data_IF_061094616194
#
_entry.id   IF_061094616194
#
_cell.length_a   1.000
_cell.length_b   1.000
_cell.length_c   1.000
_cell.angle_alpha   90.00
_cell.angle_beta   90.00
_cell.angle_gamma   90.00
#
_symmetry.space_group_name_H-M   'P 1'
#
loop_
_entity.id
_entity.type
_entity.pdbx_description
1 polymer ?
#
# COMPACT_ATOMS: atom_id res chain seq x y z
N UNK A 1 -26.01 -0.30 -14.21
CA UNK A 1 -26.75 -1.48 -15.15
C UNK A 1 -27.29 -2.42 -14.38
N UNK A 2 -28.53 -2.50 -13.52
CA UNK A 2 -28.42 -3.41 -12.33
C UNK A 2 -28.72 -4.80 -12.85
N UNK A 3 -29.33 -5.34 -13.51
CA UNK A 3 -29.88 -6.54 -14.34
C UNK A 3 -28.92 -6.73 -15.31
N UNK A 4 -27.64 -6.49 -15.41
CA UNK A 4 -27.00 -7.17 -16.06
C UNK A 4 -26.00 -7.12 -15.14
N UNK A 5 -25.37 -6.64 -14.27
CA UNK A 5 -24.70 -6.93 -13.01
C UNK A 5 -25.36 -8.24 -12.17
N UNK A 6 -26.74 -8.37 -12.46
CA UNK A 6 -27.26 -9.29 -11.26
C UNK A 6 -26.71 -11.13 -12.46
N UNK A 7 -27.00 -10.54 -13.71
CA UNK A 7 -26.66 -11.71 -14.69
C UNK A 7 -25.25 -12.22 -14.90
N UNK A 8 -24.37 -11.32 -14.53
CA UNK A 8 -23.11 -11.61 -14.64
C UNK A 8 -22.30 -12.23 -13.40
N UNK A 9 -23.14 -12.11 -11.98
CA UNK A 9 -22.63 -12.05 -10.65
C UNK A 9 -23.48 -13.55 -10.73
N UNK A 10 -24.42 -14.47 -11.18
CA UNK A 10 -25.23 -15.47 -10.86
C UNK A 10 -24.26 -16.37 -11.96
N UNK A 11 -23.86 -15.92 -13.00
CA UNK A 11 -22.98 -16.70 -13.95
C UNK A 11 -22.36 -16.98 -13.39
N UNK A 12 -21.22 -16.12 -12.84
CA UNK A 12 -19.24 -15.73 -12.32
C UNK A 12 -19.87 -17.00 -10.89
N UNK A 13 -20.77 -16.80 -9.97
CA UNK A 13 -21.58 -17.91 -8.78
C UNK A 13 -21.28 -18.94 -9.25
N UNK A 14 -22.11 -20.02 -10.28
CA UNK A 14 -22.70 -20.76 -10.81
C UNK A 14 -21.29 -21.28 -11.59
N UNK A 15 -20.24 -21.02 -12.46
CA UNK A 15 -19.12 -21.80 -12.40
C UNK A 15 -17.94 -21.67 -11.22
N UNK A 16 -18.26 -20.91 -9.89
CA UNK A 16 -17.60 -21.29 -8.42
C UNK A 16 -16.70 -20.37 -9.01
N UNK A 17 -16.40 -19.49 -9.64
CA UNK A 17 -15.47 -18.31 -9.85
C UNK A 17 -14.98 -17.67 -8.30
N UNK A 18 -15.88 -17.04 -7.73
CA UNK A 18 -15.73 -15.98 -6.69
C UNK A 18 -14.73 -17.58 -5.49
N UNK A 19 -15.09 -18.49 -5.76
CA UNK A 19 -14.29 -19.59 -4.79
C UNK A 19 -12.59 -19.58 -4.90
N UNK A 20 -12.51 -19.16 -6.10
CA UNK A 20 -10.95 -19.31 -6.58
C UNK A 20 -10.53 -17.73 -6.49
N UNK A 21 -10.99 -16.73 -6.84
CA UNK A 21 -9.97 -15.26 -6.95
C UNK A 21 -11.58 -14.37 -6.43
N UNK A 22 -10.81 -13.19 -6.21
CA UNK A 22 -11.52 -11.93 -5.21
C UNK A 22 -11.61 -11.09 -6.19
N UNK A 23 -12.80 -10.21 -6.17
CA UNK A 23 -12.78 -9.35 -7.08
C UNK A 23 -13.33 -7.97 -6.19
N UNK A 24 -12.38 -6.97 -7.65
CA UNK A 24 -12.51 -5.66 -6.67
C UNK A 24 -12.97 -4.59 -8.14
N UNK A 25 -13.32 -3.00 -7.40
CA UNK A 25 -13.70 -2.28 -8.72
C UNK A 25 -14.20 -0.98 -7.84
N UNK A 26 -14.79 -0.17 -8.10
CA UNK A 26 -15.14 1.59 -8.75
C UNK A 26 -16.91 1.19 -8.36
N UNK A 27 -17.27 1.97 -7.78
CA UNK A 27 -18.66 2.79 -7.61
C UNK A 27 -18.99 4.14 -7.35
N UNK A 28 -20.53 4.42 -7.99
CA UNK A 28 -20.84 5.53 -7.43
C UNK A 28 -21.70 5.44 -6.18
N UNK A 29 -21.53 5.74 -4.95
CA UNK A 29 -21.98 5.78 -4.24
C UNK A 29 -23.81 5.92 -3.73
N UNK A 30 -24.31 6.72 -4.61
CA UNK A 30 -25.70 6.93 -4.50
C UNK A 30 -26.56 5.83 -4.84
N UNK A 31 -25.42 5.01 -6.17
CA UNK A 31 -26.69 3.89 -6.91
C UNK A 31 -26.30 2.34 -6.31
N UNK A 32 -25.52 2.49 -5.32
CA UNK A 32 -25.34 1.41 -4.22
C UNK A 32 -26.02 1.40 -3.04
N UNK A 33 -26.91 -0.03 -3.25
CA UNK A 33 -27.96 -0.45 -2.15
C UNK A 33 -27.51 -1.48 -1.77
N UNK A 34 -28.84 -1.55 -0.40
CA UNK A 34 -28.58 -3.26 0.40
C UNK A 34 -28.19 -4.48 -0.37
N UNK A 35 -29.11 -4.12 -1.42
CA UNK A 35 -29.32 -5.54 -2.28
C UNK A 35 -28.14 -5.52 -3.29
N UNK A 36 -27.16 -4.91 -3.72
CA UNK A 36 -25.90 -4.66 -4.53
C UNK A 36 -24.66 -5.45 -3.06
N UNK A 37 -24.71 -4.67 -2.30
CA UNK A 37 -23.99 -5.68 -1.15
C UNK A 37 -23.57 -6.74 -0.76
N UNK A 38 -25.01 -7.41 -1.25
CA UNK A 38 -25.55 -9.29 -0.78
C UNK A 38 -24.68 -10.01 -2.18
N UNK A 39 -25.13 -9.21 -3.43
CA UNK A 39 -24.28 -9.54 -4.35
C UNK A 39 -22.84 -9.26 -4.41
N UNK A 40 -22.22 -8.55 -3.96
CA UNK A 40 -20.92 -8.46 -3.76
C UNK A 40 -19.92 -9.08 -2.88
N UNK A 41 -20.48 -9.36 -1.70
CA UNK A 41 -20.64 -10.66 -1.22
C UNK A 41 -20.49 -12.05 -1.64
N UNK A 42 -21.65 -11.91 -2.79
CA UNK A 42 -21.51 -13.77 -3.22
C UNK A 42 -20.20 -13.67 -4.71
N UNK A 43 -20.11 -12.34 -4.98
CA UNK A 43 -18.75 -12.37 -5.60
C UNK A 43 -17.15 -12.22 -4.78
N UNK A 44 -17.20 -12.22 -3.51
CA UNK A 44 -15.95 -12.35 -3.04
C UNK A 44 -15.30 -10.85 -3.59
N UNK A 45 -16.10 -10.44 -3.24
CA UNK A 45 -15.49 -8.36 -3.38
C UNK A 45 -14.27 -8.20 -2.18
N UNK A 46 -13.40 -7.56 -2.47
CA UNK A 46 -12.23 -7.52 -1.48
C UNK A 46 -12.54 -6.16 -0.69
N UNK A 47 -12.84 -4.97 -1.63
CA UNK A 47 -13.22 -3.66 -1.12
C UNK A 47 -14.80 -2.94 -2.47
N UNK A 48 -15.67 -2.02 -1.39
CA UNK A 48 -16.62 -1.56 -2.27
C UNK A 48 -15.30 -0.05 -1.79
N UNK A 49 -15.05 0.32 -3.45
CA UNK A 49 -14.16 1.54 -3.47
C UNK A 49 -15.21 2.76 -4.27
N UNK A 50 -15.54 3.22 -3.94
CA UNK A 50 -15.72 5.48 -4.43
C UNK A 50 -15.24 6.66 -4.23
N UNK A 51 -15.30 7.22 -5.39
CA UNK A 51 -14.88 8.32 -5.25
C UNK A 51 -16.09 9.60 -3.97
N UNK A 52 -15.21 9.62 -2.95
CA UNK A 52 -15.90 10.32 -1.60
C UNK A 52 -15.61 11.92 -2.23
N UNK A 53 -14.86 12.28 -2.41
CA UNK A 53 -13.88 13.51 -2.81
C UNK A 53 -13.41 14.45 -1.69
N UNK A 54 -14.78 14.77 -1.10
CA UNK A 54 -14.51 15.67 0.31
C UNK A 54 -15.68 15.28 0.52
N UNK A 55 -16.15 15.31 2.01
CA UNK A 55 -17.36 15.85 3.17
C UNK A 55 -17.93 17.23 3.04
N UNK A 56 -17.62 18.18 2.25
CA UNK A 56 -18.57 19.36 1.85
C UNK A 56 -19.59 19.09 0.87
N UNK A 57 -20.22 19.34 1.39
CA UNK A 57 -21.37 18.81 0.49
C UNK A 57 -21.66 20.29 -0.59
N UNK A 58 -20.60 21.50 -0.44
CA UNK A 58 -20.68 22.44 -1.71
C UNK A 58 -20.15 21.98 -2.57
N UNK A 59 -18.67 21.27 -2.08
CA UNK A 59 -17.63 20.99 -2.86
C UNK A 59 -18.04 19.98 -3.62
N UNK A 60 -18.29 18.73 -3.21
CA UNK A 60 -19.06 17.90 -4.27
C UNK A 60 -19.88 17.67 -4.78
N UNK A 61 -20.84 18.95 -4.72
CA UNK A 61 -21.78 19.41 -6.01
C UNK A 61 -21.01 20.13 -7.18
N UNK A 62 -20.21 20.84 -6.58
CA UNK A 62 -19.14 21.51 -7.77
C UNK A 62 -18.39 20.68 -8.43
N UNK A 63 -17.89 19.13 -7.36
CA UNK A 63 -16.70 18.80 -8.65
C UNK A 63 -17.44 17.00 -8.99
N UNK A 64 -19.17 16.81 -8.64
CA UNK A 64 -19.85 15.79 -9.07
C UNK A 64 -20.61 16.11 -9.94
N UNK A 65 -21.56 17.72 -9.54
CA UNK A 65 -22.79 17.90 -10.46
C UNK A 65 -23.92 17.68 -9.27
N UNK A 66 -25.11 17.50 -9.41
CA UNK A 66 -26.22 17.05 -8.63
C UNK A 66 -26.27 15.39 -9.10
N UNK A 67 -27.04 14.91 -7.75
CA UNK A 67 -27.13 13.59 -7.66
C UNK A 67 -26.22 12.64 -6.62
N UNK A 68 -25.73 13.00 -6.31
CA UNK A 68 -24.66 11.99 -5.32
C UNK A 68 -24.82 13.50 -3.72
N UNK A 69 -24.23 12.73 -2.82
CA UNK A 69 -24.25 14.06 -1.58
C UNK A 69 -23.06 12.89 -0.35
N UNK A 70 -22.73 13.55 0.36
CA UNK A 70 -22.22 13.20 1.48
C UNK A 70 -23.07 12.29 2.42
N UNK A 71 -24.38 12.41 2.25
CA UNK A 71 -25.32 11.21 3.31
C UNK A 71 -25.55 10.00 2.26
N UNK A 72 -24.64 9.61 1.18
CA UNK A 72 -24.74 8.34 -0.29
C UNK A 72 -23.35 8.30 0.24
N UNK A 73 -22.53 8.85 0.46
CA UNK A 73 -21.00 7.56 0.79
C UNK A 73 -21.71 7.45 2.29
N UNK A 74 -21.97 7.97 3.62
CA UNK A 74 -22.06 7.90 4.33
C UNK A 74 -22.97 6.13 4.59
N UNK A 75 -24.12 6.53 3.77
CA UNK A 75 -24.85 5.01 3.43
C UNK A 75 -24.11 3.51 3.21
N UNK A 76 -23.66 4.12 1.98
CA UNK A 76 -22.48 3.02 1.85
C UNK A 76 -21.36 2.86 2.60
N UNK A 77 -21.14 3.57 3.54
CA UNK A 77 -20.05 3.00 4.40
C UNK A 77 -20.99 2.25 5.30
N UNK A 78 -21.67 2.44 6.11
CA UNK A 78 -22.49 2.10 7.40
C UNK A 78 -23.22 0.62 6.63
N UNK A 79 -24.03 0.23 5.45
CA UNK A 79 -24.06 -0.64 5.05
C UNK A 79 -23.12 -1.89 5.05
N UNK A 80 -21.45 -1.40 3.88
CA UNK A 80 -20.22 -2.38 4.10
C UNK A 80 -19.69 -2.90 5.45
N UNK A 81 -19.66 -2.24 6.62
CA UNK A 81 -19.31 -2.30 7.79
C UNK A 81 -20.93 -3.01 8.59
N UNK A 82 -21.89 -2.95 8.37
CA UNK A 82 -23.36 -4.01 8.82
C UNK A 82 -23.26 -5.31 8.15
N UNK A 83 -22.45 -5.44 6.61
CA UNK A 83 -22.70 -6.62 5.95
C UNK A 83 -21.10 -7.34 6.32
N UNK A 84 -19.94 -6.74 7.08
CA UNK A 84 -18.78 -7.42 7.10
C UNK A 84 -18.08 -6.98 5.50
N UNK A 85 -18.09 -6.17 4.97
CA UNK A 85 -17.71 -5.92 3.58
C UNK A 85 -16.42 -4.51 3.58
N UNK A 86 -15.52 -4.54 2.98
CA UNK A 86 -14.40 -3.72 3.62
C UNK A 86 -14.57 -2.26 2.90
N UNK A 87 -14.73 -1.33 3.05
CA UNK A 87 -15.16 -0.18 2.12
C UNK A 87 -13.60 0.59 2.20
N UNK A 88 -13.44 1.45 0.52
CA UNK A 88 -12.34 2.45 0.52
C UNK A 88 -12.93 3.30 -0.13
N UNK A 89 -12.17 4.65 0.25
CA UNK A 89 -12.55 6.29 -0.27
C UNK A 89 -11.39 6.60 -0.73
N UNK A 90 -11.55 7.21 -1.95
CA UNK A 90 -10.64 8.71 -2.33
C UNK A 90 -11.06 10.12 -2.10
N UNK A 91 -10.21 10.56 -1.71
CA UNK A 91 -10.70 12.22 -1.63
C UNK A 91 -9.63 13.11 -2.19
N UNK A 92 -10.16 14.20 -2.61
CA UNK A 92 -9.43 15.23 -2.98
C UNK A 92 -9.14 16.34 -3.04
N UNK A 93 -7.91 17.32 -2.55
CA UNK A 93 -7.97 18.22 -2.02
C UNK A 93 -7.00 19.30 -2.66
N UNK A 94 -7.21 21.01 -2.17
CA UNK A 94 -6.69 21.69 -2.74
C UNK A 94 -7.55 22.21 -3.86
N UNK A 95 -9.24 22.30 -4.00
CA UNK A 95 -10.09 22.07 -5.05
C UNK A 95 -10.08 23.63 -5.36
N UNK A 96 -10.19 24.27 -6.31
CA UNK A 96 -10.00 25.95 -6.55
C UNK A 96 -11.47 26.36 -5.46
N UNK A 97 -11.85 27.10 -4.92
CA UNK A 97 -12.93 27.42 -4.22
C UNK A 97 -12.72 26.62 -2.06
N UNK A 98 -12.44 25.66 -2.07
CA UNK A 98 -11.97 25.07 -1.10
C UNK A 98 -11.82 25.74 -0.06
N UNK A 99 -12.27 25.60 1.09
CA UNK A 99 -12.39 26.73 2.48
C UNK A 99 -11.58 25.88 3.57
N UNK A 100 -11.30 26.71 4.31
CA UNK A 100 -10.93 26.05 6.44
C UNK A 100 -12.22 25.02 6.68
N UNK A 101 -12.96 25.79 6.04
CA UNK A 101 -14.55 24.96 6.82
C UNK A 101 -15.12 24.02 6.03
N UNK A 102 -14.64 23.82 4.47
CA UNK A 102 -14.54 22.65 4.11
C UNK A 102 -13.60 20.97 4.26
N UNK A 103 -12.44 21.97 4.34
CA UNK A 103 -11.03 20.72 5.18
C UNK A 103 -12.01 20.32 6.08
N UNK A 104 -12.44 21.17 7.29
CA UNK A 104 -12.59 20.60 8.65
C UNK A 104 -13.98 20.09 8.26
N UNK A 105 -15.12 19.73 7.72
CA UNK A 105 -15.89 18.73 7.28
C UNK A 105 -15.45 17.50 6.36
N UNK A 106 -14.60 17.63 5.74
CA UNK A 106 -13.52 16.64 4.94
C UNK A 106 -13.35 15.62 6.58
N UNK A 107 -12.58 16.30 7.32
CA UNK A 107 -11.82 15.67 8.31
C UNK A 107 -13.13 15.15 9.62
N UNK A 108 -13.61 16.06 9.98
CA UNK A 108 -14.77 15.30 10.63
C UNK A 108 -15.27 13.99 9.82
N UNK A 109 -16.01 13.98 8.61
CA UNK A 109 -15.96 13.08 8.02
C UNK A 109 -15.44 11.34 8.15
N UNK A 110 -13.88 12.02 7.97
CA UNK A 110 -12.95 10.77 8.38
C UNK A 110 -12.86 10.19 9.74
N UNK A 111 -12.54 11.73 10.57
CA UNK A 111 -12.79 10.90 12.09
C UNK A 111 -14.13 9.54 12.22
N UNK A 112 -15.57 10.55 12.09
CA UNK A 112 -16.69 9.56 11.99
C UNK A 112 -16.13 8.30 11.82
N UNK A 113 -15.78 8.15 10.04
CA UNK A 113 -15.98 6.49 9.46
C UNK A 113 -14.37 6.28 9.64
N UNK A 114 -13.19 6.45 10.49
CA UNK A 114 -12.12 5.38 11.18
C UNK A 114 -12.49 4.39 11.73
N UNK A 115 -11.78 3.39 11.04
CA UNK A 115 -11.93 2.05 10.71
C UNK A 115 -13.05 1.27 10.10
N UNK A 116 -14.00 1.94 9.84
CA UNK A 116 -14.97 1.62 8.44
C UNK A 116 -15.34 1.60 7.41
N UNK A 117 -14.13 2.92 7.05
CA UNK A 117 -13.85 3.13 5.39
C UNK A 117 -12.06 3.43 5.55
N UNK A 118 -11.13 2.49 4.84
CA UNK A 118 -10.05 3.08 4.08
C UNK A 118 -10.12 4.09 3.46
N UNK A 119 -8.94 5.01 3.41
CA UNK A 119 -8.14 6.30 2.51
C UNK A 119 -7.79 5.62 1.30
N UNK A 120 -8.24 5.23 0.21
CA UNK A 120 -7.75 4.57 -0.92
C UNK A 120 -7.12 5.49 -2.18
N UNK A 121 -7.24 6.75 -1.58
CA UNK A 121 -7.54 7.79 -2.73
C UNK A 121 -6.88 9.23 -2.17
N UNK A 122 -5.68 9.61 -2.27
CA UNK A 122 -5.28 10.81 -1.32
C UNK A 122 -5.02 11.73 -2.25
N UNK A 123 -5.72 12.38 -3.09
CA UNK A 123 -5.49 13.53 -4.53
C UNK A 123 -5.32 14.85 -4.53
N UNK A 124 -4.49 15.37 -4.83
CA UNK A 124 -4.47 16.78 -5.04
C UNK A 124 -5.28 17.07 -6.54
N UNK A 125 -5.89 18.22 -6.61
CA UNK A 125 -6.79 19.04 -7.55
C UNK A 125 -6.05 19.18 -8.70
N UNK A 126 -6.01 18.39 -9.50
CA UNK A 126 -5.67 18.76 -10.95
C UNK A 126 -7.12 19.20 -12.11
N UNK A 127 -6.30 20.50 -12.34
CA UNK A 127 -6.86 20.72 -13.63
C UNK A 127 -7.22 19.99 -15.06
N UNK A 128 -7.88 19.02 -15.44
CA UNK A 128 -8.06 18.15 -16.81
C UNK A 128 -9.20 19.19 -17.75
N UNK A 129 -8.12 19.04 -18.88
CA UNK A 129 -9.37 19.84 -20.23
C UNK A 129 -10.28 18.96 -20.40
N UNK A 130 -11.12 19.73 -20.78
CA UNK A 130 -12.71 19.31 -21.14
C UNK A 130 -13.52 18.90 -20.05
N UNK A 131 -13.06 19.81 -18.80
CA UNK A 131 -13.83 19.79 -17.17
C UNK A 131 -14.53 21.44 -17.16
N UNK A 132 -15.39 21.29 -16.87
CA UNK A 132 -16.02 22.35 -16.45
C UNK A 132 -15.42 23.22 -15.25
N UNK A 133 -14.21 22.43 -14.69
CA UNK A 133 -13.51 24.01 -13.39
C UNK A 133 -12.49 23.96 -14.59
N UNK A 134 -11.79 23.32 -15.37
CA UNK A 134 -10.83 23.62 -16.14
C UNK A 134 -11.24 24.65 -17.71
N UNK A 135 -12.67 24.30 -17.69
CA UNK A 135 -13.33 26.18 -18.71
C UNK A 135 -13.84 27.24 -17.92
N UNK A 136 -13.80 26.92 -16.23
CA UNK A 136 -14.04 28.21 -15.33
C UNK A 136 -12.28 28.99 -14.98
N UNK A 137 -11.73 27.69 -14.84
CA UNK A 137 -10.04 28.04 -14.92
C UNK A 137 -9.29 29.30 -15.87
N UNK A 138 -10.22 28.16 -17.24
CA UNK A 138 -9.44 29.32 -18.07
C UNK A 138 -9.81 30.52 -18.45
N UNK A 139 -11.14 30.73 -18.18
CA UNK A 139 -11.79 31.48 -18.27
C UNK A 139 -11.37 32.81 -17.10
N UNK A 140 -11.09 32.44 -15.78
CA UNK A 140 -10.31 33.58 -15.17
C UNK A 140 -8.92 33.37 -15.09
N UNK A 141 -8.55 33.00 -16.99
CA UNK A 141 -6.88 32.73 -16.83
C UNK A 141 -6.33 32.67 -15.64
N UNK A 142 -6.37 31.46 -14.82
CA UNK A 142 -5.85 30.38 -14.15
C UNK A 142 -5.19 29.53 -14.50
N UNK A 143 -5.51 28.78 -15.79
CA UNK A 143 -4.76 28.09 -16.60
C UNK A 143 -5.32 28.43 -17.84
N UNK A 144 -4.23 27.98 -19.40
CA UNK A 144 -4.21 27.80 -20.49
C UNK A 144 -3.80 26.37 -20.92
N UNK A 145 -3.74 26.26 -22.23
CA UNK A 145 -3.57 25.20 -22.84
C UNK A 145 -1.90 24.72 -22.98
N UNK A 146 -0.81 25.58 -22.23
CA UNK A 146 0.48 25.63 -22.28
C UNK A 146 0.67 24.86 -21.03
N UNK A 147 -0.80 24.38 -20.39
CA UNK A 147 0.14 24.11 -18.43
C UNK A 147 0.89 22.63 -18.52
N UNK A 148 2.12 23.35 -17.71
CA UNK A 148 3.19 21.98 -17.89
C UNK A 148 2.33 20.73 -17.26
N UNK A 149 1.46 20.06 -17.92
CA UNK A 149 0.99 18.79 -17.17
C UNK A 149 2.13 17.85 -16.15
N UNK A 150 2.73 17.72 -17.04
CA UNK A 150 3.99 17.04 -16.25
C UNK A 150 4.41 17.26 -14.96
N UNK A 151 4.16 18.88 -14.99
CA UNK A 151 4.22 19.55 -13.09
C UNK A 151 3.10 19.03 -11.89
N UNK A 152 2.41 18.21 -12.94
CA UNK A 152 0.81 18.09 -11.80
C UNK A 152 1.34 16.90 -11.14
N UNK A 153 0.94 16.99 -10.06
CA UNK A 153 1.59 15.72 -8.92
C UNK A 153 -0.06 15.37 -8.30
N UNK A 154 -0.93 14.46 -8.87
CA UNK A 154 -1.72 13.69 -8.34
C UNK A 154 -1.94 13.22 -7.48
N UNK A 155 -1.02 12.29 -6.80
CA UNK A 155 -1.04 11.52 -5.38
C UNK A 155 -0.04 11.70 -4.27
N UNK A 156 -0.88 12.64 -3.53
CA UNK A 156 -0.35 13.65 -1.79
C UNK A 156 0.42 12.09 -1.24
N UNK A 157 0.33 10.65 -1.29
CA UNK A 157 0.96 9.42 -0.76
C UNK A 157 2.36 8.98 -1.73
N UNK A 158 2.30 9.51 -2.90
CA UNK A 158 3.54 8.74 -3.37
C UNK A 158 4.97 9.24 -3.04
N UNK A 159 5.69 8.19 -2.97
CA UNK A 159 7.07 8.54 -2.70
C UNK A 159 7.75 9.58 -3.01
N UNK A 160 7.55 9.79 -4.55
CA UNK A 160 7.66 10.87 -5.23
C UNK A 160 7.25 12.57 -5.42
N UNK A 161 6.24 12.50 -4.30
CA UNK A 161 5.44 13.66 -3.92
C UNK A 161 6.30 15.06 -3.43
N UNK A 162 6.19 15.67 -4.26
CA UNK A 162 6.84 16.99 -3.37
C UNK A 162 6.57 18.52 -3.42
N UNK A 163 6.53 18.61 -2.47
CA UNK A 163 5.72 20.17 -2.13
C UNK A 163 6.81 21.57 -3.20
N UNK A 164 7.64 21.09 -3.51
CA UNK A 164 8.42 22.16 -4.30
C UNK A 164 8.02 22.30 -5.71
N UNK A 165 7.66 23.46 -6.26
CA UNK A 165 7.23 23.62 -7.82
C UNK A 165 5.43 22.94 -7.92
N UNK A 166 4.86 22.75 -6.97
CA UNK A 166 3.51 22.63 -7.19
C UNK A 166 2.72 23.42 -8.02
N UNK A 167 2.09 22.84 -8.39
CA UNK A 167 0.83 23.99 -9.15
C UNK A 167 -0.45 23.94 -8.58
N UNK A 168 -0.69 24.99 -7.54
CA UNK A 168 -1.58 24.79 -6.41
C UNK A 168 -2.49 26.03 -6.59
N UNK A 169 -3.65 25.40 -7.13
CA UNK A 169 -4.71 26.25 -7.89
C UNK A 169 -5.73 27.16 -6.63
N UNK A 170 -5.72 26.58 -5.14
CA UNK A 170 -6.29 26.87 -3.94
C UNK A 170 -5.98 27.73 -2.94
N UNK A 171 -4.56 28.62 -3.53
CA UNK A 171 -3.66 29.75 -2.96
C UNK A 171 -4.44 30.96 -1.97
N UNK A 172 -5.88 31.40 -2.97
CA UNK A 172 -6.41 32.56 -2.08
C UNK A 172 -6.99 32.28 -0.73
N UNK A 173 -7.56 31.26 -1.03
CA UNK A 173 -8.52 30.46 0.04
C UNK A 173 -7.77 29.74 1.14
N UNK A 174 -6.60 28.63 1.17
CA UNK A 174 -6.24 28.30 1.78
C UNK A 174 -4.42 28.64 1.02
N UNK A 175 -3.87 29.66 1.49
CA UNK A 175 -2.16 29.60 1.39
C UNK A 175 -1.71 28.29 1.50
N UNK A 176 -0.79 27.98 0.65
CA UNK A 176 0.02 26.62 0.44
C UNK A 176 0.77 26.19 1.84
N UNK A 177 1.36 27.10 2.36
CA UNK A 177 2.05 27.05 3.51
C UNK A 177 0.82 26.17 4.60
N UNK A 178 -0.11 26.91 4.73
CA UNK A 178 -1.53 26.51 5.89
C UNK A 178 -1.70 24.78 5.09
N UNK A 179 -2.05 24.54 3.63
CA UNK A 179 -2.78 23.70 3.55
C UNK A 179 -1.86 22.20 3.46
N UNK A 180 -0.37 22.49 3.36
CA UNK A 180 0.61 22.14 3.98
C UNK A 180 0.48 21.17 4.73
N UNK A 181 0.41 21.98 6.00
CA UNK A 181 0.28 21.34 6.93
C UNK A 181 -1.40 21.30 7.51
N UNK A 182 -2.11 21.22 7.09
CA UNK A 182 -3.39 20.29 7.22
C UNK A 182 -3.40 19.26 6.62
N UNK A 183 -2.41 18.85 5.46
CA UNK A 183 -2.67 17.71 4.55
C UNK A 183 -1.62 16.83 5.02
N UNK A 184 -0.71 16.93 5.67
CA UNK A 184 0.35 16.64 6.83
C UNK A 184 -0.25 16.00 8.08
N UNK A 185 -1.11 17.05 8.63
CA UNK A 185 -2.08 16.00 9.68
C UNK A 185 -3.07 15.14 9.19
N UNK A 186 -3.54 15.56 8.35
CA UNK A 186 -4.96 13.98 7.58
C UNK A 186 -3.89 13.05 7.40
N UNK A 187 -3.17 13.28 6.90
CA UNK A 187 -1.62 11.69 6.73
C UNK A 187 -1.19 11.05 7.66
N UNK A 188 -1.01 11.61 8.84
CA UNK A 188 -0.85 11.14 9.90
C UNK A 188 -1.97 10.33 10.72
N UNK A 189 -2.93 11.19 10.62
CA UNK A 189 -4.14 10.69 11.11
C UNK A 189 -4.98 9.92 10.57
N UNK A 190 -5.36 9.49 9.41
CA UNK A 190 -6.03 8.80 8.85
C UNK A 190 -5.77 8.13 7.54
N UNK A 191 -4.39 8.59 7.17
CA UNK A 191 -3.47 7.67 5.93
C UNK A 191 -2.74 7.06 6.88
N UNK A 192 -3.47 5.56 7.27
CA UNK A 192 -2.47 4.92 7.58
C UNK A 192 -0.76 4.58 6.74
N UNK A 193 -0.01 4.92 7.78
CA UNK A 193 1.43 4.50 6.98
C UNK A 193 1.56 3.60 6.37
N UNK A 194 0.35 2.60 6.61
CA UNK A 194 0.40 1.07 6.37
C UNK A 194 -1.20 0.60 6.61
N UNK A 195 -1.75 1.21 5.49
CA UNK A 195 -3.09 0.34 5.05
C UNK A 195 -3.49 -0.83 5.69
N UNK A 196 -3.96 -1.68 6.33
CA UNK A 196 -4.28 -3.05 6.59
C UNK A 196 -4.96 -3.87 5.01
N UNK A 197 -3.99 -4.62 4.58
CA UNK A 197 -3.63 -5.29 3.47
C UNK A 197 -4.15 -4.06 2.11
N UNK A 198 -2.88 -3.35 2.33
CA UNK A 198 -2.02 -2.98 1.03
C UNK A 198 -0.45 -3.60 1.02
N UNK A 199 -0.01 -4.48 1.97
CA UNK A 199 0.66 -5.04 1.29
C UNK A 199 0.42 -5.96 -0.25
N UNK A 200 1.88 -6.46 -0.62
CA UNK A 200 1.83 -7.10 -1.76
C UNK A 200 0.85 -8.24 -2.25
N UNK A 201 -0.55 -8.07 -2.58
CA UNK A 201 -1.05 -9.61 -3.07
C UNK A 201 -0.43 -9.87 -4.70
N UNK A 202 0.93 -9.44 -4.69
CA UNK A 202 1.84 -9.94 -5.67
C UNK A 202 2.73 -11.29 -4.85
N UNK A 203 2.68 -11.30 -3.33
CA UNK A 203 3.60 -11.75 -2.23
C UNK A 203 2.66 -12.26 -1.57
N UNK A 204 1.00 -12.42 -0.76
CA UNK A 204 0.51 -13.17 -0.35
C UNK A 204 0.32 -14.73 -0.62
N UNK A 205 1.58 -14.99 -0.23
CA UNK A 205 1.42 -16.57 0.46
C UNK A 205 0.95 -16.28 2.33
N UNK A 206 0.31 -17.15 1.99
CA UNK A 206 -0.24 -17.09 3.70
C UNK A 206 0.41 -17.55 4.48
N UNK A 207 0.69 -16.60 5.47
CA UNK A 207 1.65 -17.11 6.88
C UNK A 207 0.42 -16.72 8.44
N UNK A 208 0.40 -17.62 9.11
CA UNK A 208 0.17 -16.94 9.99
C UNK A 208 1.48 -16.17 11.06
N UNK A 209 0.69 -15.44 11.59
CA UNK A 209 1.59 -14.72 12.48
C UNK A 209 1.52 -15.15 13.91
N UNK A 210 2.42 -15.48 14.73
CA UNK A 210 1.76 -16.02 16.36
C UNK A 210 3.83 -15.56 16.84
N UNK A 211 3.08 -15.24 17.88
CA UNK A 211 3.78 -14.13 19.11
C UNK A 211 3.66 -14.98 20.52
N UNK A 212 5.02 -15.53 20.31
CA UNK A 212 5.39 -16.32 22.07
C UNK A 212 6.37 -15.17 22.94
N UNK A 213 5.77 -14.35 23.59
CA UNK A 213 7.00 -13.31 24.12
C UNK A 213 7.43 -12.44 23.31
N UNK A 214 8.91 -11.99 23.57
CA UNK A 214 9.79 -10.95 22.48
C UNK A 214 9.82 -11.78 21.18
N UNK A 215 9.80 -12.75 21.02
CA UNK A 215 9.94 -13.21 19.41
C UNK A 215 8.42 -13.34 18.70
N UNK A 216 9.52 -12.84 17.34
CA UNK A 216 8.36 -13.03 16.08
C UNK A 216 8.58 -13.94 15.32
N UNK A 217 7.66 -15.08 15.07
CA UNK A 217 7.93 -16.39 14.24
C UNK A 217 7.23 -15.95 13.04
N UNK A 218 7.81 -16.13 11.80
CA UNK A 218 7.26 -16.01 10.64
C UNK A 218 6.72 -17.26 10.30
N UNK A 219 6.10 -18.03 9.82
CA UNK A 219 5.88 -19.56 9.41
C UNK A 219 5.26 -19.08 8.33
N UNK A 220 5.86 -19.50 6.95
CA UNK A 220 5.14 -19.57 5.55
C UNK A 220 4.59 -20.78 5.81
N UNK A 221 3.14 -20.75 5.43
CA UNK A 221 2.40 -21.54 5.06
C UNK A 221 2.20 -22.07 3.55
N UNK A 222 3.56 -22.39 3.09
CA UNK A 222 3.43 -23.07 1.88
C UNK A 222 2.63 -24.19 2.34
N UNK A 223 1.54 -24.45 1.77
CA UNK A 223 0.13 -25.12 2.18
C UNK A 223 0.64 -26.64 2.71
N UNK A 224 0.98 -26.91 3.82
CA UNK A 224 1.33 -28.28 4.57
C UNK A 224 0.17 -29.39 3.93
N UNK A 225 0.82 -29.97 2.26
CA UNK A 225 0.63 -31.29 2.08
C UNK A 225 1.41 -31.67 1.37
N UNK A 226 2.81 -32.24 2.17
CA UNK A 226 4.20 -32.66 1.57
C UNK A 226 4.84 -32.44 0.43
N UNK A 227 5.95 -31.85 0.31
CA UNK A 227 6.63 -31.78 -0.02
C UNK A 227 7.46 -30.47 -1.07
N UNK A 228 8.96 -29.36 -0.82
CA UNK A 228 9.25 -28.76 -1.75
C UNK A 228 8.46 -27.12 -2.05
N UNK A 229 9.02 -26.49 -1.87
CA UNK A 229 9.18 -25.03 -2.26
C UNK A 229 9.81 -24.77 -3.13
N UNK A 230 9.28 -24.98 -4.88
CA UNK A 230 9.96 -25.08 -6.25
C UNK A 230 9.40 -23.47 -6.71
N UNK A 231 10.11 -22.50 -6.78
CA UNK A 231 10.15 -21.23 -7.81
C UNK A 231 9.57 -21.55 -8.93
N UNK A 232 8.37 -21.34 -9.60
CA UNK A 232 8.68 -21.71 -10.65
C UNK A 232 9.03 -21.23 -11.93
N UNK A 233 10.09 -21.67 -12.90
CA UNK A 233 10.46 -21.07 -13.73
C UNK A 233 10.00 -20.11 -14.64
N UNK A 234 9.02 -19.96 -14.77
CA UNK A 234 7.71 -18.68 -14.93
C UNK A 234 8.44 -17.31 -14.40
N UNK A 235 8.82 -17.67 -12.99
CA UNK A 235 9.08 -16.16 -12.56
C UNK A 235 10.05 -15.44 -12.28
N UNK A 236 11.17 -17.05 -12.77
CA UNK A 236 12.49 -16.45 -12.75
C UNK A 236 12.64 -15.45 -13.96
N UNK A 237 12.11 -15.76 -15.44
CA UNK A 237 12.03 -15.14 -16.65
C UNK A 237 11.75 -13.76 -16.48
N UNK A 238 10.43 -13.45 -15.62
CA UNK A 238 9.80 -12.18 -15.18
C UNK A 238 10.69 -11.22 -14.62
N UNK A 239 11.39 -11.67 -13.45
CA UNK A 239 11.54 -10.56 -12.40
C UNK A 239 13.47 -10.11 -12.43
N UNK A 240 13.68 -10.66 -14.06
CA UNK A 240 15.24 -10.08 -14.46
C UNK A 240 16.34 -10.86 -13.13
N UNK A 241 17.28 -10.83 -13.89
CA UNK A 241 18.83 -11.15 -13.01
C UNK A 241 18.93 -10.24 -11.86
N UNK A 242 18.96 -10.46 -10.81
CA UNK A 242 19.03 -9.57 -9.38
C UNK A 242 18.39 -9.22 -8.16
N UNK A 243 16.81 -9.78 -9.04
CA UNK A 243 16.25 -9.22 -7.81
C UNK A 243 15.69 -10.22 -6.55
N UNK A 244 15.28 -9.35 -5.45
CA UNK A 244 15.51 -9.73 -4.03
C UNK A 244 14.72 -11.13 -4.19
N UNK A 245 15.11 -11.77 -3.33
CA UNK A 245 14.25 -13.26 -3.01
C UNK A 245 13.92 -13.47 -1.80
N UNK A 246 14.25 -12.32 -1.24
CA UNK A 246 13.32 -12.00 0.42
C UNK A 246 13.37 -10.20 0.78
N UNK A 247 12.44 -10.03 1.07
CA UNK A 247 12.78 -8.61 1.37
C UNK A 247 12.09 -8.72 2.90
N UNK A 248 12.00 -7.99 4.22
CA UNK A 248 11.66 -7.87 4.99
C UNK A 248 11.42 -6.34 4.87
N UNK A 249 10.05 -6.21 5.19
CA UNK A 249 9.71 -4.99 4.98
C UNK A 249 8.18 -4.46 6.06
N UNK A 250 8.12 -3.05 6.29
CA UNK A 250 8.64 -1.94 6.86
C UNK A 250 8.40 -2.02 8.47
N UNK A 251 8.81 -2.75 9.42
CA UNK A 251 8.18 -2.59 11.04
C UNK A 251 9.08 -3.00 11.55
N UNK A 252 10.36 -3.41 11.46
CA UNK A 252 10.93 -3.50 12.64
C UNK A 252 11.50 -2.85 13.77
N UNK A 253 10.61 -2.19 14.83
CA UNK A 253 11.09 -1.42 15.64
C UNK A 253 12.35 -1.50 16.34
N UNK A 254 12.97 -1.62 15.30
CA UNK A 254 14.56 -2.20 16.32
C UNK A 254 15.05 -1.27 17.02
N UNK A 255 15.34 -1.28 17.98
CA UNK A 255 15.92 -0.15 18.62
C UNK A 255 17.93 -0.43 18.74
N UNK A 256 18.48 1.01 18.72
CA UNK A 256 20.23 0.58 19.25
C UNK A 256 20.04 -0.82 20.11
N UNK A 257 21.50 -1.91 19.60
CA UNK A 257 21.44 -2.65 20.40
C UNK A 257 21.83 -3.88 19.44
N UNK A 258 22.42 -5.00 19.92
CA UNK A 258 23.03 -6.15 19.11
C UNK A 258 21.41 -6.59 18.55
N UNK A 259 22.02 -7.55 17.49
CA UNK A 259 21.02 -8.58 16.71
C UNK A 259 21.63 -9.49 16.32
N UNK A 260 21.02 -10.75 16.33
CA UNK A 260 21.53 -12.03 15.47
C UNK A 260 20.57 -12.11 14.42
N UNK A 261 20.96 -12.24 12.88
CA UNK A 261 20.48 -12.72 12.14
C UNK A 261 20.73 -14.52 11.50
N UNK A 262 19.33 -15.06 11.30
CA UNK A 262 19.57 -16.34 10.96
C UNK A 262 18.78 -16.49 9.61
N UNK A 263 19.56 -17.54 8.97
CA UNK A 263 18.87 -17.45 7.60
C UNK A 263 19.19 -18.96 7.42
N UNK A 264 17.95 -19.94 6.75
CA UNK A 264 18.42 -21.05 6.66
C UNK A 264 17.92 -21.29 5.03
N UNK A 265 18.90 -21.57 4.53
CA UNK A 265 18.76 -22.14 2.75
C UNK A 265 19.37 -23.14 2.08
N UNK A 266 18.51 -23.67 1.15
CA UNK A 266 19.05 -24.74 0.59
C UNK A 266 19.77 -24.57 -0.61
N UNK A 267 20.75 -24.42 -0.77
CA UNK A 267 21.85 -24.80 -2.04
C UNK A 267 21.96 -25.77 -2.62
N UNK A 268 22.35 -25.67 -3.86
CA UNK A 268 22.06 -26.51 -5.07
C UNK A 268 23.56 -27.39 -4.77
N UNK A 269 23.52 -28.79 -5.09
CA UNK A 269 24.40 -29.66 -4.32
C UNK A 269 26.09 -29.52 -4.81
N UNK A 270 26.33 -28.96 -5.53
CA UNK A 270 27.60 -28.35 -6.27
C UNK A 270 28.19 -27.63 -5.33
N UNK A 271 29.32 -28.42 -5.11
CA UNK A 271 30.24 -27.59 -3.64
C UNK A 271 30.12 -25.83 -4.16
N UNK A 272 30.23 -25.00 -2.66
CA UNK A 272 30.82 -23.79 -2.58
C UNK A 272 31.84 -23.15 -3.24
N UNK A 273 32.26 -23.03 -4.00
CA UNK A 273 33.57 -22.68 -4.78
C UNK A 273 33.46 -21.02 -4.08
N UNK A 274 35.05 -20.24 -3.77
CA UNK A 274 34.89 -18.56 -3.37
C UNK A 274 34.55 -18.03 -4.40
N UNK A 275 34.61 -18.43 -5.94
CA UNK A 275 33.84 -18.33 -7.08
C UNK A 275 32.58 -17.91 -7.85
N UNK A 276 32.07 -18.60 -6.53
CA UNK A 276 30.45 -18.41 -6.72
C UNK A 276 29.63 -16.79 -7.10
N UNK A 277 28.73 -16.73 -7.46
CA UNK A 277 28.05 -15.45 -6.89
C UNK A 277 27.55 -15.31 -5.86
N UNK A 278 28.09 -14.35 -4.85
CA UNK A 278 27.46 -14.15 -3.04
C UNK A 278 25.94 -13.80 -3.24
N UNK A 279 25.46 -14.32 -2.55
CA UNK A 279 24.38 -13.46 -2.11
C UNK A 279 24.41 -12.59 -0.83
N UNK A 280 24.03 -11.20 -1.19
CA UNK A 280 24.18 -9.80 -0.61
C UNK A 280 23.13 -9.59 0.42
N UNK A 281 23.43 -9.60 1.83
CA UNK A 281 22.58 -8.92 3.01
C UNK A 281 22.60 -7.74 3.01
N UNK A 282 21.67 -6.95 2.96
CA UNK A 282 21.36 -5.27 2.86
C UNK A 282 20.12 -5.33 3.81
N UNK A 283 21.33 -4.19 4.66
CA UNK A 283 20.15 -3.53 6.16
C UNK A 283 20.11 -2.01 5.92
N UNK A 284 19.30 -1.94 5.84
CA UNK A 284 18.69 -0.18 5.62
C UNK A 284 17.45 0.93 6.37
N UNK A 285 17.88 1.47 6.54
CA UNK A 285 17.46 2.77 8.12
C UNK A 285 17.00 3.77 7.54
N UNK A 286 16.45 3.97 8.43
CA UNK A 286 15.83 6.18 7.97
C UNK A 286 14.55 5.90 6.43
N UNK A 287 13.84 7.09 6.88
CA UNK A 287 12.91 7.46 5.90
C UNK A 287 13.67 7.24 4.49
N UNK A 288 14.98 7.55 4.15
CA UNK A 288 15.86 7.93 2.80
C UNK A 288 16.08 6.69 2.25
N UNK A 289 15.97 5.40 3.41
CA UNK A 289 16.79 3.64 2.75
C UNK A 289 17.92 4.45 2.74
N UNK A 290 18.81 4.89 3.23
CA UNK A 290 20.21 4.88 4.21
C UNK A 290 20.94 3.32 4.21
N UNK A 291 21.59 3.04 3.11
CA UNK A 291 21.90 1.72 3.30
C UNK A 291 22.62 1.53 4.74
N UNK A 292 22.68 0.86 5.77
CA UNK A 292 23.61 0.68 7.08
C UNK A 292 24.76 -0.09 6.85
N UNK A 293 24.35 -1.22 6.20
CA UNK A 293 25.26 -2.69 5.69
C UNK A 293 25.13 -3.61 4.50
N UNK A 294 25.89 -4.04 4.07
CA UNK A 294 26.16 -5.35 3.02
C UNK A 294 26.81 -6.50 3.94
N UNK A 295 26.59 -7.82 3.53
CA UNK A 295 26.84 -8.92 4.35
C UNK A 295 27.32 -9.95 3.02
N UNK A 296 28.30 -10.26 2.94
CA UNK A 296 28.14 -11.41 1.72
C UNK A 296 28.00 -13.02 2.67
N UNK A 297 27.69 -13.78 1.99
CA UNK A 297 27.47 -15.09 2.68
C UNK A 297 28.73 -15.78 3.19
N UNK A 298 29.71 -15.60 2.38
CA UNK A 298 30.77 -15.84 2.63
C UNK A 298 31.30 -15.24 4.29
N UNK A 299 30.67 -14.19 4.79
CA UNK A 299 30.88 -13.64 5.77
C UNK A 299 30.00 -14.27 6.84
N UNK A 300 29.14 -15.24 6.86
CA UNK A 300 28.58 -15.72 7.93
C UNK A 300 29.04 -16.94 8.24
N UNK A 301 28.44 -17.08 9.17
CA UNK A 301 28.67 -18.67 10.59
C UNK A 301 27.75 -19.45 9.20
N UNK A 302 28.23 -21.10 9.06
CA UNK A 302 27.61 -21.78 8.40
C UNK A 302 27.72 -23.03 9.30
N UNK A 303 26.16 -24.18 9.08
CA UNK A 303 25.62 -24.79 10.33
C UNK A 303 24.77 -25.55 8.99
N UNK A 304 25.37 -26.66 8.28
CA UNK A 304 24.76 -27.41 7.36
C UNK A 304 23.88 -26.51 6.35
N UNK A 305 22.41 -26.58 6.06
CA UNK A 305 21.65 -25.50 5.72
C UNK A 305 21.19 -23.98 6.40
N UNK A 306 22.28 -24.08 7.45
CA UNK A 306 22.04 -22.40 8.38
C UNK A 306 23.21 -22.06 8.04
N UNK A 307 22.57 -20.48 8.10
CA UNK A 307 23.57 -19.45 7.96
C UNK A 307 23.65 -18.48 8.67
N UNK A 308 24.42 -18.18 9.74
CA UNK A 308 24.18 -17.26 10.94
C UNK A 308 25.10 -15.49 11.23
N UNK A 309 24.77 -14.68 11.13
CA UNK A 309 25.37 -13.45 11.37
C UNK A 309 24.91 -12.83 12.71
N UNK A 310 25.72 -12.24 13.26
CA UNK A 310 25.43 -11.10 14.65
C UNK A 310 25.75 -9.59 13.85
N UNK A 311 24.78 -9.16 14.16
CA UNK A 311 25.33 -7.07 14.02
C UNK A 311 25.23 -6.66 15.22
N UNK A 312 25.60 -5.42 15.30
CA UNK A 312 25.51 -4.55 16.37
C UNK A 312 24.58 -3.28 15.27
N UNK A 313 23.26 -2.58 15.51
CA UNK A 313 22.58 -1.63 15.02
C UNK A 313 23.29 -0.45 16.14
N UNK A 314 23.97 0.58 15.35
CA UNK A 314 24.39 1.02 15.74
C UNK A 314 23.75 2.76 16.05
N UNK A 315 22.16 2.45 15.41
CA UNK A 315 21.70 3.86 15.28
C UNK A 315 20.27 3.60 15.33
N UNK A 316 19.80 4.66 16.31
CA UNK A 316 18.00 4.79 16.72
C UNK A 316 17.53 5.02 16.14
N UNK A 317 17.70 5.36 14.59
CA UNK A 317 16.42 4.81 13.56
C UNK A 317 15.93 3.51 13.29
N UNK A 318 14.26 3.63 12.79
CA UNK A 318 13.84 2.50 12.85
C UNK A 318 14.38 2.08 11.56
N UNK A 319 14.40 0.77 11.72
CA UNK A 319 14.99 -0.30 10.69
C UNK A 319 13.89 -0.21 9.84
N UNK A 320 13.68 -0.12 8.44
CA UNK A 320 12.87 -0.52 7.16
C UNK A 320 12.99 -1.32 6.66
N UNK A 321 14.02 -2.05 6.34
CA UNK A 321 13.86 -3.49 5.60
C UNK A 321 15.01 -4.58 5.94
N UNK A 322 15.45 -5.50 5.54
CA UNK A 322 16.59 -6.18 5.62
C UNK A 322 16.25 -7.36 4.22
N UNK A 323 16.95 -6.92 3.02
CA UNK A 323 17.02 -7.37 1.86
C UNK A 323 17.90 -8.20 1.66
N UNK A 324 17.52 -9.76 0.99
CA UNK A 324 18.51 -10.68 0.51
C UNK A 324 18.28 -10.55 -0.82
N UNK A 325 19.57 -10.50 -1.70
CA UNK A 325 19.40 -10.35 -3.01
C UNK A 325 20.76 -11.26 -3.27
N UNK A 326 20.23 -12.39 -4.19
CA UNK A 326 21.00 -13.49 -5.13
C UNK A 326 22.23 -12.37 -5.96
N UNK A 327 23.01 -12.81 -5.94
CA UNK A 327 23.57 -12.24 -7.06
C UNK A 327 23.36 -13.13 -8.66
N UNK A 328 23.88 -12.49 -10.09
CA UNK A 328 23.50 -13.36 -10.80
C UNK A 328 23.70 -14.71 -11.39
N UNK A 329 23.16 -15.62 -11.52
CA UNK A 329 23.72 -16.83 -11.85
C UNK A 329 23.94 -17.86 -10.15
N UNK A 330 23.47 -17.21 -9.21
CA UNK A 330 23.08 -18.02 -8.23
C UNK A 330 21.44 -18.25 -7.80
N UNK A 331 21.56 -19.90 -7.81
CA UNK A 331 20.11 -20.60 -7.47
C UNK A 331 20.06 -20.64 -5.98
N UNK A 332 19.44 -20.54 -5.60
CA UNK A 332 18.83 -20.41 -3.85
C UNK A 332 17.18 -20.60 -3.75
N UNK A 333 17.21 -21.76 -2.26
CA UNK A 333 16.00 -21.60 -1.87
C UNK A 333 16.03 -20.99 -0.46
N UNK A 334 15.74 -19.83 -0.18
CA UNK A 334 15.61 -19.30 1.16
C UNK A 334 13.88 -20.35 1.78
N UNK A 335 15.00 -20.97 3.05
CA UNK A 335 14.18 -21.81 4.04
C UNK A 335 13.18 -21.40 4.85
N UNK A 336 14.06 -20.32 5.51
CA UNK A 336 13.77 -19.12 6.96
C UNK A 336 14.52 -18.36 7.07
N UNK A 337 14.15 -17.47 7.51
CA UNK A 337 14.44 -16.12 8.45
C UNK A 337 14.28 -15.45 9.22
N UNK A 338 15.10 -14.96 10.21
CA UNK A 338 14.81 -14.76 11.19
C UNK A 338 16.07 -14.07 12.48
N UNK A 339 14.87 -12.60 12.95
CA UNK A 339 15.82 -11.78 13.14
C UNK A 339 15.99 -11.80 14.50
N UNK A 340 16.84 -11.58 15.80
CA UNK A 340 16.81 -11.60 17.07
C UNK A 340 17.66 -10.61 17.59
N UNK A 341 17.09 -10.00 19.23
CA UNK A 341 17.67 -8.94 19.59
C UNK A 341 18.45 -9.99 20.83
N UNK A 342 19.49 -9.56 20.95
CA UNK A 342 20.68 -10.16 22.02
C UNK A 342 20.04 -9.19 23.17
N UNK A 343 19.54 -10.07 24.33
CA UNK A 343 19.14 -9.66 25.76
C UNK A 343 20.31 -9.38 26.69
N UNK A 344 20.65 -8.14 26.92
CA UNK A 344 22.42 -8.17 27.69
C UNK A 344 23.05 -7.11 27.28
N UNK A 345 22.48 -6.00 26.19
CA UNK A 345 23.77 -5.31 25.36
C UNK A 345 22.95 -3.95 25.95
#
# INVERSE_FOLDING_TARGET
DKPRLRKIVDELVERGIPKRIAFQGFCRSNIVHEEDILLFKKLNYRFVRFGAETGSERLLRRIKGEGISVADHQRVIDLCAKHGLRCAASFMFGIPGETRKDLKLTIDFLRRNKGKCQIRGFYLFNPMPGTALWEEMTRDGLVTEDLPFERLQLDLLKPNFSWDGLLYFNGKNVPLKRFRKIIERIRKEFVDPYPPGEEADWLSGSGEHRFRGSELYVLSEAYRQGEHIVYSDALREKMGVGSPIAAFGPYCNLRRGEYELELEMDLPPSEPSPARPDIVISLAAGKDGRRIRRYLLSELERDDNRYRTRFVLETDEKLFQVIVTPQPGCAVTLCSLALRKIEGS
#
